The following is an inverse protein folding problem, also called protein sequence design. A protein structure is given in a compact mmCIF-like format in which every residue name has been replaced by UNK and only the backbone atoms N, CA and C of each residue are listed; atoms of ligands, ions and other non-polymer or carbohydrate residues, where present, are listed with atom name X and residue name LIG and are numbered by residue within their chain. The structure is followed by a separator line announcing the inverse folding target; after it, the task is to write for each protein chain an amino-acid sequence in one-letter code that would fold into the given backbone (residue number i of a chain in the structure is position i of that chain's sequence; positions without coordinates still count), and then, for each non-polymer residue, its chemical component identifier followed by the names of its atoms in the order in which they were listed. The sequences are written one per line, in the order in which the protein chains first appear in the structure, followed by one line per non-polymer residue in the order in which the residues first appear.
data_IF_264296447138
#
_entry.id   IF_264296447138
#
_cell.length_a   1.000
_cell.length_b   1.000
_cell.length_c   1.000
_cell.angle_alpha   90.00
_cell.angle_beta   90.00
_cell.angle_gamma   90.00
#
_symmetry.space_group_name_H-M   'P 1'
#
loop_
_entity.id
_entity.type
_entity.pdbx_description
1 polymer ?
#
# COMPACT_ATOMS: atom_id res chain seq x y z
N UNK A 1 -10.68 -1.09 2.37
CA UNK A 1 -10.38 0.14 2.58
C UNK A 1 -11.01 0.14 0.54
N UNK A 2 -11.93 0.84 -0.15
CA UNK A 2 -11.83 1.45 -1.08
C UNK A 2 -10.63 2.44 -1.36
N UNK A 3 -10.63 2.70 -2.99
CA UNK A 3 -10.04 3.80 -3.47
C UNK A 3 -10.46 4.99 -2.99
N UNK A 4 -11.58 5.03 -2.91
CA UNK A 4 -12.39 6.67 -3.05
C UNK A 4 -11.73 6.89 -1.33
N UNK A 5 -12.29 5.81 -0.43
CA UNK A 5 -11.83 5.96 0.86
C UNK A 5 -10.16 6.51 1.41
N UNK A 6 -9.36 5.50 0.79
CA UNK A 6 -8.29 5.87 0.50
C UNK A 6 -7.59 7.69 0.52
N UNK A 7 -8.12 7.64 -0.87
CA UNK A 7 -7.62 9.13 -1.31
C UNK A 7 -8.63 10.42 -0.27
N UNK A 8 -9.89 10.03 0.18
CA UNK A 8 -10.56 11.54 0.89
C UNK A 8 -9.97 11.04 2.39
N UNK A 9 -9.22 10.11 2.77
CA UNK A 9 -8.49 10.15 4.16
C UNK A 9 -7.34 10.73 4.03
N UNK A 10 -6.87 10.70 3.06
CA UNK A 10 -5.32 11.21 2.64
C UNK A 10 -5.56 12.68 2.83
N UNK A 11 -6.43 12.75 1.79
CA UNK A 11 -6.78 14.56 1.45
C UNK A 11 -7.89 15.63 2.74
N UNK A 12 -8.23 14.57 3.54
CA UNK A 12 -8.92 15.39 4.87
C UNK A 12 -7.43 15.72 5.79
N UNK A 13 -6.09 14.66 6.15
CA UNK A 13 -5.40 14.55 6.47
C UNK A 13 -4.20 15.69 6.19
N UNK A 14 -3.99 15.60 4.86
CA UNK A 14 -2.89 17.10 4.13
C UNK A 14 -3.89 17.30 2.74
N UNK A 15 -4.51 18.52 2.79
CA UNK A 15 -5.01 19.03 1.75
C UNK A 15 -3.61 19.24 0.71
N UNK A 16 -4.34 19.32 -0.25
CA UNK A 16 -3.23 19.23 -1.29
C UNK A 16 -4.22 19.51 -2.53
N UNK A 17 -3.63 20.47 -3.74
CA UNK A 17 -4.16 20.15 -4.94
C UNK A 17 -3.80 19.05 -5.86
N UNK A 18 -2.88 18.10 -5.77
CA UNK A 18 -2.42 16.94 -6.56
C UNK A 18 -3.50 16.10 -7.40
N UNK A 19 -3.50 16.29 -8.65
CA UNK A 19 -4.94 15.46 -9.26
C UNK A 19 -5.05 14.19 -8.80
N UNK A 20 -6.24 13.70 -9.18
CA UNK A 20 -6.70 12.58 -8.56
C UNK A 20 -6.03 11.37 -9.36
N UNK A 21 -5.64 11.91 -10.95
CA UNK A 21 -4.77 10.77 -11.69
C UNK A 21 -3.22 10.26 -10.79
N UNK A 22 -2.94 11.93 -10.34
CA UNK A 22 -1.51 11.56 -9.76
C UNK A 22 -1.40 10.98 -8.56
N UNK A 23 -2.80 11.04 -7.42
CA UNK A 23 -2.57 9.97 -6.47
C UNK A 23 -3.14 8.37 -6.45
N UNK A 24 -3.48 8.33 -7.61
CA UNK A 24 -4.03 7.29 -8.37
C UNK A 24 -2.81 6.71 -8.41
N UNK A 25 -1.76 6.82 -9.33
CA UNK A 25 -0.29 6.48 -9.86
C UNK A 25 0.19 6.07 -8.44
N UNK A 26 0.61 6.92 -7.45
CA UNK A 26 1.16 6.53 -6.47
C UNK A 26 0.52 5.41 -5.74
N UNK A 27 -0.57 5.42 -5.43
CA UNK A 27 -1.43 4.71 -4.89
C UNK A 27 -1.38 3.03 -5.17
N UNK A 28 -1.66 2.80 -7.09
CA UNK A 28 -0.77 1.81 -7.11
C UNK A 28 0.39 1.19 -7.23
N UNK A 29 1.69 1.95 -7.22
CA UNK A 29 2.68 2.05 -6.19
C UNK A 29 2.52 1.08 -5.85
N UNK A 30 2.14 1.73 -4.07
CA UNK A 30 2.06 0.86 -2.66
C UNK A 30 1.13 -0.56 -3.49
N UNK A 31 -0.02 -0.46 -3.84
CA UNK A 31 -0.60 -1.60 -4.21
C UNK A 31 -0.20 -2.62 -4.58
N UNK A 32 0.52 -2.74 -5.14
CA UNK A 32 1.28 -3.19 -6.65
C UNK A 32 2.77 -4.44 -5.43
N UNK A 33 2.90 -3.39 -4.75
CA UNK A 33 3.99 -3.80 -3.28
C UNK A 33 3.52 -4.51 -2.85
N UNK A 34 2.15 -4.34 -1.81
CA UNK A 34 1.44 -5.18 -1.61
C UNK A 34 0.95 -6.74 -2.29
N UNK A 35 0.83 -6.76 -3.61
CA UNK A 35 0.39 -7.74 -4.05
C UNK A 35 1.61 -8.78 -4.53
N UNK A 36 2.55 -8.54 -4.75
CA UNK A 36 3.85 -8.76 -4.35
C UNK A 36 4.42 -9.52 -3.25
N UNK A 37 4.33 -9.09 -2.39
CA UNK A 37 4.49 -8.87 -0.64
C UNK A 37 4.11 -10.52 -0.76
N UNK A 38 2.25 -10.40 -0.96
CA UNK A 38 1.19 -11.12 -0.69
C UNK A 38 1.80 -12.77 -1.43
N UNK A 39 2.30 -12.74 -2.89
CA UNK A 39 2.35 -13.73 -3.67
C UNK A 39 3.58 -14.32 -3.19
N UNK A 40 4.38 -13.64 -2.93
CA UNK A 40 6.28 -14.15 -2.43
C UNK A 40 5.52 -14.78 -1.00
N UNK A 41 4.79 -14.75 -0.22
CA UNK A 41 4.00 -15.50 0.82
C UNK A 41 2.72 -17.26 0.01
N UNK A 42 2.97 -17.53 -1.04
CA UNK A 42 2.12 -18.25 -1.90
C UNK A 42 0.66 -18.19 -1.94
N UNK A 43 0.29 -16.72 -1.40
CA UNK A 43 -1.15 -16.11 -2.16
C UNK A 43 -1.16 -16.10 -3.76
N UNK A 44 -3.03 -16.96 -3.42
CA UNK A 44 -3.05 -17.18 -5.09
C UNK A 44 -3.94 -16.10 -5.47
N UNK A 45 -3.08 -15.00 -5.56
CA UNK A 45 -3.72 -13.68 -6.45
C UNK A 45 -4.06 -13.08 -7.74
N UNK A 46 -3.03 -14.16 -8.74
CA UNK A 46 -2.87 -13.61 -10.14
C UNK A 46 -2.61 -12.30 -10.78
N UNK A 47 -2.18 -12.34 -11.74
CA UNK A 47 -1.60 -11.08 -12.07
C UNK A 47 -2.35 -9.60 -11.79
N UNK A 48 -1.54 -8.61 -11.22
CA UNK A 48 -1.79 -7.59 -10.45
C UNK A 48 -2.74 -6.86 -11.70
N UNK A 49 -4.37 -6.42 -11.06
CA UNK A 49 -5.08 -5.92 -12.27
C UNK A 49 -4.51 -4.26 -12.11
N UNK A 50 -3.60 -3.45 -11.58
CA UNK A 50 -3.83 -2.11 -11.47
C UNK A 50 -5.37 -1.14 -10.90
N UNK A 51 -5.17 -0.11 -10.84
CA UNK A 51 -6.14 0.54 -9.95
C UNK A 51 -6.57 1.25 -11.63
N UNK A 52 -7.92 1.26 -11.84
CA UNK A 52 -8.76 1.59 -12.84
C UNK A 52 -9.21 2.76 -12.40
N UNK A 53 -8.56 3.99 -13.44
CA UNK A 53 -9.56 5.34 -13.38
C UNK A 53 -11.25 4.93 -13.47
N UNK A 54 -11.88 4.06 -14.16
CA UNK A 54 -12.95 3.79 -14.22
C UNK A 54 -14.09 3.65 -13.14
N UNK A 55 -13.33 2.60 -12.18
CA UNK A 55 -13.54 1.91 -11.15
C UNK A 55 -13.49 2.71 -9.63
N UNK A 56 -12.72 3.86 -10.04
CA UNK A 56 -11.92 4.25 -9.03
C UNK A 56 -12.35 4.54 -7.87
N UNK A 57 -13.35 4.95 -7.17
CA UNK A 57 -14.21 5.31 -6.27
C UNK A 57 -14.72 4.15 -5.33
N UNK A 58 -14.86 2.86 -6.01
CA UNK A 58 -15.56 1.58 -5.31
C UNK A 58 -14.53 0.30 -5.26
N UNK A 59 -13.54 0.62 -6.08
CA UNK A 59 -12.61 -0.38 -5.98
C UNK A 59 -11.88 -0.77 -4.61
N UNK A 60 -12.07 -1.65 -4.44
CA UNK A 60 -11.88 -2.55 -3.30
C UNK A 60 -9.82 -2.50 -3.06
N UNK A 61 -8.99 -2.03 -2.05
CA UNK A 61 -7.98 -2.61 -1.74
C UNK A 61 -7.58 -3.80 -1.43
N UNK A 62 -6.06 -4.15 -1.36
CA UNK A 62 -5.56 -5.63 -1.04
C UNK A 62 -5.56 -5.69 0.27
N UNK A 63 -4.99 -4.67 1.17
CA UNK A 63 -4.72 -5.07 2.23
C UNK A 63 -5.61 -5.06 2.99
N UNK A 64 -5.63 -5.81 4.64
CA UNK A 64 -6.10 -6.00 5.37
C UNK A 64 -6.52 -4.60 6.36
N UNK A 65 -8.01 -4.44 6.77
CA UNK A 65 -8.09 -3.21 7.92
C UNK A 65 -6.89 -2.48 8.39
N UNK A 66 -6.60 -3.52 8.84
CA UNK A 66 -5.00 -3.19 10.18
C UNK A 66 -3.53 -2.23 9.40
N UNK A 67 -3.78 -2.98 8.08
CA UNK A 67 -2.67 -2.37 7.31
C UNK A 67 -2.68 -1.06 6.36
N UNK A 68 -4.29 -0.88 6.56
CA UNK A 68 -4.19 0.26 5.53
C UNK A 68 -4.16 1.65 5.86
N UNK A 69 -3.28 1.81 6.00
CA UNK A 69 -2.60 3.16 7.09
C UNK A 69 -0.91 3.33 6.28
N UNK A 70 -1.03 2.07 5.55
CA UNK A 70 0.36 1.72 4.70
C UNK A 70 -0.03 2.71 3.15
N UNK A 71 -1.26 3.02 2.90
CA UNK A 71 -1.86 3.74 1.72
C UNK A 71 -1.92 4.85 2.04
N UNK A 72 -2.13 5.26 3.18
CA UNK A 72 -2.15 6.82 3.67
C UNK A 72 -1.06 7.32 3.77
N UNK A 73 0.15 6.38 4.38
CA UNK A 73 1.19 6.94 4.92
C UNK A 73 2.47 7.01 3.09
N UNK A 74 2.09 5.94 2.35
CA UNK A 74 2.93 6.42 0.98
C UNK A 74 2.42 7.53 0.42
N UNK A 75 1.18 7.64 0.31
CA UNK A 75 0.20 9.12 -0.45
C UNK A 75 1.18 10.42 0.56
N UNK A 76 0.83 10.38 1.67
CA UNK A 76 1.80 11.38 2.41
C UNK A 76 3.18 11.48 1.94
N UNK A 77 4.01 10.55 2.04
CA UNK A 77 5.48 10.90 1.75
C UNK A 77 5.54 11.26 0.03
N UNK A 78 4.43 10.44 -1.02
CA UNK A 78 4.65 10.86 -2.17
C UNK A 78 4.92 12.50 -2.11
N UNK A 79 3.64 12.82 -1.44
CA UNK A 79 3.26 14.55 -2.01
C UNK A 79 3.92 15.20 -1.16
N UNK A 80 5.19 15.01 -0.36
CA UNK A 80 6.06 15.61 0.76
C UNK A 80 7.25 15.59 -0.18
N UNK A 81 7.52 14.35 -0.88
CA UNK A 81 8.62 14.38 -1.97
C UNK A 81 8.29 15.02 -3.24
N UNK A 82 7.28 15.52 -3.23
CA UNK A 82 6.96 16.22 -4.75
C UNK A 82 6.84 17.66 -4.33
N UNK A 83 6.64 17.88 -3.24
CA UNK A 83 6.87 18.98 -2.72
C UNK A 83 8.39 19.93 -1.95
N UNK A 84 9.18 18.74 -2.77
CA UNK A 84 10.80 18.91 -1.85
C UNK A 84 10.65 18.67 -0.26
N UNK A 85 9.87 18.29 0.39
CA UNK A 85 9.80 18.61 2.28
C UNK A 85 10.64 17.07 2.12
N UNK A 86 11.95 17.01 2.00
CA UNK A 86 12.26 15.61 2.13
C UNK A 86 12.63 15.12 3.69
N UNK A 87 12.91 16.51 4.49
CA UNK A 87 12.40 15.88 6.35
C UNK A 87 10.96 14.92 6.50
N UNK A 88 9.95 15.74 5.73
CA UNK A 88 8.69 15.07 6.27
C UNK A 88 8.54 14.09 5.75
N UNK A 89 9.33 13.85 4.51
CA UNK A 89 9.24 12.31 3.11
C UNK A 89 10.15 11.42 4.06
N UNK A 90 11.09 11.93 4.69
CA UNK A 90 11.89 10.64 5.60
C UNK A 90 11.06 10.33 6.29
N UNK A 91 10.33 10.97 7.11
CA UNK A 91 9.69 10.52 8.73
C UNK A 91 8.65 9.96 8.18
N UNK A 92 7.88 10.41 7.32
CA UNK A 92 6.81 9.17 6.57
C UNK A 92 7.08 8.08 5.93
N UNK A 93 7.94 8.23 5.44
CA UNK A 93 8.88 6.69 5.02
C UNK A 93 9.12 5.59 6.24
N UNK A 94 9.47 6.60 7.27
CA UNK A 94 9.97 6.09 8.13
C UNK A 94 8.87 5.42 9.20
N UNK A 95 7.61 5.80 9.48
CA UNK A 95 6.82 5.11 9.70
C UNK A 95 6.02 4.10 8.84
N UNK A 96 6.14 4.05 7.68
CA UNK A 96 5.85 3.29 7.06
C UNK A 96 6.52 2.16 6.66
N UNK A 97 7.79 1.86 6.78
CA UNK A 97 8.42 1.20 7.16
C UNK A 97 8.29 0.06 7.94
N UNK A 98 8.27 0.66 9.06
CA UNK A 98 7.67 0.05 10.64
C UNK A 98 6.52 -0.64 10.57
N UNK A 99 5.07 0.40 9.66
CA UNK A 99 4.07 -0.66 9.15
C UNK A 99 4.25 -1.47 8.27
N UNK A 100 5.13 -1.52 7.22
CA UNK A 100 5.23 -2.31 6.35
C UNK A 100 5.88 -3.70 7.16
N UNK A 101 7.06 -3.79 7.74
CA UNK A 101 7.69 -4.45 8.51
C UNK A 101 6.55 -5.52 9.55
N UNK A 102 5.58 -5.00 9.90
CA UNK A 102 4.44 -5.63 10.79
C UNK A 102 3.10 -6.23 9.89
N UNK A 103 3.16 -5.35 8.52
CA UNK A 103 2.40 -6.30 7.86
C UNK A 103 3.11 -7.51 7.18
N UNK A 104 4.47 -7.79 6.89
CA UNK A 104 5.30 -8.54 6.42
C UNK A 104 5.49 -9.79 7.56
N UNK A 105 5.52 -9.04 8.76
CA UNK A 105 5.18 -10.39 10.01
C UNK A 105 3.77 -10.63 9.84
N UNK A 106 3.17 -10.46 9.71
CA UNK A 106 1.64 -10.78 9.67
C UNK A 106 1.27 -11.58 8.01
N UNK A 107 1.85 -11.43 7.23
CA UNK A 107 1.90 -12.64 5.88
C UNK A 107 2.92 -13.80 6.77
N UNK A 108 3.95 -13.57 7.59
CA UNK A 108 4.15 -14.44 7.84
C UNK A 108 3.51 -15.79 8.88
N UNK A 109 2.86 -15.01 9.96
CA UNK A 109 2.22 -15.77 10.34
C UNK A 109 0.72 -16.56 9.90
N UNK A 110 0.09 -15.65 9.45
CA UNK A 110 -1.45 -15.98 8.93
C UNK A 110 -1.13 -16.79 7.55
N UNK A 111 -0.47 -16.65 6.51
CA UNK A 111 -0.55 -17.41 5.36
C UNK A 111 0.21 -18.40 5.23
N UNK A 112 -0.25 -19.79 4.85
CA UNK A 112 0.33 -21.29 4.90
C UNK A 112 1.27 -21.11 4.28
N UNK A 113 2.65 -21.81 4.13
CA UNK A 113 3.56 -22.32 3.53
C UNK A 113 3.96 -23.56 3.34
N UNK A 114 3.08 -24.63 2.88
CA UNK A 114 3.31 -26.11 3.53
C UNK A 114 4.66 -26.28 2.75
N UNK A 115 5.30 -25.62 1.50
CA UNK A 115 6.40 -26.10 0.75
C UNK A 115 7.69 -25.84 1.13
N UNK A 116 7.71 -24.92 2.06
CA UNK A 116 9.00 -24.08 3.04
C UNK A 116 9.17 -24.59 4.08
N UNK A 117 8.59 -26.10 4.60
CA UNK A 117 9.55 -26.81 5.70
C UNK A 117 10.00 -28.27 4.87
N UNK A 118 9.83 -28.32 3.19
CA UNK A 118 10.68 -28.91 2.85
C UNK A 118 11.58 -28.37 2.41
N UNK A 119 11.76 -27.57 2.17
CA UNK A 119 13.34 -26.64 1.44
C UNK A 119 14.58 -26.76 2.39
N UNK A 120 13.89 -26.94 3.95
CA UNK A 120 15.28 -26.78 4.33
C UNK A 120 15.70 -27.70 5.76
N UNK A 121 15.10 -28.88 4.43
CA UNK A 121 15.29 -30.48 5.15
C UNK A 121 16.94 -30.67 4.53
#
# INVERSE_FOLDING_TARGET
MTVGEALELTDRRFPNLYSREEKLAWLQEVEGMAWGALEAFHAVLGPFPGLSAEGWPHQSLLLPKAYTGLYVLWLEGAMHYADQEYLLYNNAMARFNGLWKEFFAWCCRTIPQPARSIRYL
#
